data_IF_750054401922
#
_entry.id   IF_750054401922
#
_cell.length_a   1.000
_cell.length_b   1.000
_cell.length_c   1.000
_cell.angle_alpha   90.00
_cell.angle_beta   90.00
_cell.angle_gamma   90.00
#
_symmetry.space_group_name_H-M   'P 1'
#
loop_
_entity.id
_entity.type
_entity.pdbx_description
1 polymer ?
#
# COMPACT_ATOMS: atom_id res chain seq x y z
N UNK A 1 9.85 -6.65 -7.88
CA UNK A 1 8.94 -5.46 -8.45
C UNK A 1 7.66 -6.29 -7.80
N UNK A 2 6.59 -5.61 -6.99
CA UNK A 2 5.78 -6.50 -6.49
C UNK A 2 4.13 -4.82 -6.86
N UNK A 3 3.00 -5.68 -7.29
CA UNK A 3 1.81 -4.85 -7.77
C UNK A 3 1.14 -5.04 -6.74
N UNK A 4 0.84 -3.83 -6.10
CA UNK A 4 -0.64 -3.50 -4.86
C UNK A 4 -1.90 -3.21 -5.78
N UNK A 5 -2.80 -4.50 -5.57
CA UNK A 5 -3.60 -4.19 -6.03
C UNK A 5 -5.19 -4.07 -5.07
N UNK A 6 -6.29 -3.71 -5.50
CA UNK A 6 -7.94 -3.83 -4.87
C UNK A 6 -8.85 -4.83 -5.57
N UNK A 7 -9.54 -5.56 -5.40
CA UNK A 7 -10.47 -5.77 -6.17
C UNK A 7 -12.05 -4.79 -6.01
N UNK A 8 -12.39 -4.48 -7.62
CA UNK A 8 -13.11 -3.75 -7.74
C UNK A 8 -14.71 -4.78 -8.00
N UNK A 9 -15.99 -4.71 -8.03
CA UNK A 9 -16.49 -5.83 -8.84
C UNK A 9 -16.90 -5.43 -9.81
N UNK A 10 -17.09 -4.52 -10.66
CA UNK A 10 -17.41 -4.30 -12.13
C UNK A 10 -16.01 -4.62 -12.84
N UNK A 11 -14.78 -3.96 -12.22
CA UNK A 11 -13.65 -4.74 -13.29
C UNK A 11 -12.94 -5.91 -12.91
N UNK A 12 -12.96 -6.21 -11.96
CA UNK A 12 -11.53 -7.33 -11.28
C UNK A 12 -10.80 -6.73 -10.76
N UNK A 13 -9.91 -7.32 -10.43
CA UNK A 13 -8.36 -6.98 -9.76
C UNK A 13 -8.08 -5.38 -10.38
N UNK A 14 -7.45 -4.45 -9.52
CA UNK A 14 -7.20 -3.36 -10.31
C UNK A 14 -5.83 -2.76 -9.33
N UNK A 15 -4.79 -2.66 -10.07
CA UNK A 15 -3.52 -1.90 -9.21
C UNK A 15 -3.64 -0.62 -9.80
N UNK A 16 -3.47 -0.39 -7.73
CA UNK A 16 -3.12 0.95 -7.35
C UNK A 16 -1.73 1.83 -7.54
N UNK A 17 -0.63 0.44 -7.43
CA UNK A 17 0.79 1.16 -7.45
C UNK A 17 1.57 -0.15 -7.84
N UNK A 18 2.74 0.03 -7.96
CA UNK A 18 3.74 -1.15 -8.64
C UNK A 18 5.04 -0.50 -7.29
N UNK A 19 5.06 -1.38 -6.19
CA UNK A 19 6.34 -1.26 -5.18
C UNK A 19 7.60 -1.99 -6.11
N UNK A 20 8.42 -1.01 -5.67
CA UNK A 20 10.02 -1.29 -6.58
C UNK A 20 11.13 -1.65 -5.25
N UNK A 21 12.38 -1.72 -5.42
CA UNK A 21 13.19 -2.23 -4.34
C UNK A 21 13.13 -1.13 -3.64
N UNK A 22 13.03 -1.16 -1.98
CA UNK A 22 13.67 -0.28 -1.11
C UNK A 22 12.20 0.29 -0.79
N UNK A 23 11.07 -0.50 -1.53
CA UNK A 23 9.71 0.50 -0.80
C UNK A 23 9.18 -0.89 0.19
N UNK A 24 8.01 0.01 1.12
CA UNK A 24 7.61 -0.65 1.87
C UNK A 24 6.08 -1.52 1.74
N UNK A 25 6.13 -2.72 1.58
CA UNK A 25 4.55 -3.22 1.67
C UNK A 25 3.95 -3.72 3.00
N UNK A 26 2.91 -3.00 2.94
CA UNK A 26 1.68 -3.06 4.68
C UNK A 26 2.06 -2.08 5.60
N UNK A 27 1.65 -1.12 5.47
CA UNK A 27 1.37 -0.12 6.82
C UNK A 27 0.00 -0.48 7.15
N UNK A 28 -0.94 -1.43 7.01
CA UNK A 28 -1.92 -1.45 7.55
C UNK A 28 -1.83 -2.61 9.12
N UNK A 29 -0.73 -2.98 9.37
CA UNK A 29 -0.59 -3.43 10.63
C UNK A 29 -0.25 -2.67 11.67
N UNK A 30 -0.43 -1.42 11.42
CA UNK A 30 -0.06 -0.42 12.69
C UNK A 30 -1.15 -0.27 13.12
N UNK A 31 -2.50 0.14 12.49
CA UNK A 31 -3.73 0.58 13.25
C UNK A 31 -4.43 -0.98 13.08
N UNK A 32 -5.45 -0.71 14.37
CA UNK A 32 -6.47 -1.70 14.31
C UNK A 32 -7.60 -1.24 13.03
N UNK A 33 -8.06 -2.90 12.32
CA UNK A 33 -8.00 -4.69 12.88
C UNK A 33 -6.71 -4.96 12.51
N UNK A 34 -5.53 -4.74 11.95
CA UNK A 34 -4.25 -5.15 11.81
C UNK A 34 -4.24 -6.03 10.16
N UNK A 35 -5.74 -5.26 9.83
CA UNK A 35 -5.67 -5.89 8.58
C UNK A 35 -4.54 -5.71 6.89
N UNK A 36 -4.12 -6.71 5.81
CA UNK A 36 -4.02 -6.18 4.83
C UNK A 36 -5.30 -5.10 4.36
N UNK A 37 -5.71 -3.86 3.64
CA UNK A 37 -5.89 -3.61 2.88
C UNK A 37 -5.97 -3.65 1.23
N UNK A 38 -4.93 -4.17 1.11
CA UNK A 38 -4.17 -4.64 -0.43
C UNK A 38 -3.88 -5.68 -0.68
N UNK A 39 -4.21 -6.69 -1.74
CA UNK A 39 -3.42 -7.54 -2.20
C UNK A 39 -1.98 -6.84 -2.79
N UNK A 40 -0.77 -8.28 -2.59
CA UNK A 40 0.37 -7.63 -2.84
C UNK A 40 0.70 -9.14 -3.83
N UNK A 41 1.18 -8.56 -5.21
CA UNK A 41 1.25 -9.82 -5.74
C UNK A 41 2.66 -9.33 -6.52
N UNK A 42 3.55 -10.39 -6.39
CA UNK A 42 5.02 -10.41 -7.16
C UNK A 42 4.98 -10.67 -8.62
N UNK A 43 5.97 -9.40 -9.36
CA UNK A 43 5.65 -9.89 -11.07
C UNK A 43 6.80 -11.09 -11.24
N UNK A 44 7.85 -10.61 -10.39
CA UNK A 44 9.28 -10.87 -11.19
C UNK A 44 9.74 -11.54 -9.69
N UNK A 45 11.08 -12.27 -9.80
CA UNK A 45 11.48 -13.05 -8.56
C UNK A 45 12.09 -12.04 -7.63
N UNK A 46 11.50 -11.74 -6.50
CA UNK A 46 11.49 -10.68 -5.39
C UNK A 46 12.02 -11.35 -4.37
N UNK A 47 12.80 -10.56 -3.32
CA UNK A 47 13.18 -10.79 -2.31
C UNK A 47 12.59 -9.79 -0.83
N UNK A 48 12.14 -9.96 -0.01
CA UNK A 48 11.86 -9.09 0.83
C UNK A 48 12.32 -9.31 2.58
N UNK A 49 12.57 -8.34 3.08
CA UNK A 49 12.57 -8.31 4.27
C UNK A 49 11.25 -8.38 5.02
N UNK A 50 10.68 -9.24 5.59
CA UNK A 50 9.65 -9.63 6.68
C UNK A 50 9.70 -8.98 8.43
N UNK A 51 9.00 -8.11 8.28
CA UNK A 51 9.29 -7.44 10.44
C UNK A 51 7.87 -8.25 11.05
N UNK A 52 8.12 -8.56 11.96
CA UNK A 52 7.06 -8.96 13.11
C UNK A 52 6.14 -7.68 13.22
N UNK A 53 5.10 -7.22 12.90
CA UNK A 53 4.38 -6.14 13.31
C UNK A 53 3.65 -6.15 14.65
N UNK A 54 4.22 -7.38 15.50
CA UNK A 54 3.61 -7.20 16.67
C UNK A 54 4.62 -6.88 17.71
N UNK A 55 5.66 -7.27 17.54
CA UNK A 55 7.25 -6.90 18.00
C UNK A 55 7.44 -5.63 17.97
N UNK A 56 7.25 -4.85 16.43
CA UNK A 56 7.18 -3.85 16.36
C UNK A 56 6.13 -2.69 17.08
N UNK A 57 5.45 -3.39 16.81
CA UNK A 57 3.98 -2.31 17.67
C UNK A 57 4.60 -2.21 19.18
N UNK A 58 4.95 -3.08 19.56
CA UNK A 58 5.81 -2.91 21.35
C UNK A 58 6.71 -2.12 21.50
N UNK A 59 7.86 -2.39 20.43
CA UNK A 59 8.96 -1.04 20.52
C UNK A 59 8.56 -0.07 20.33
N UNK A 60 7.48 0.38 19.27
CA UNK A 60 7.15 1.86 19.34
C UNK A 60 6.38 2.55 20.15
N UNK A 61 5.70 1.92 21.46
CA UNK A 61 5.07 2.02 22.42
C UNK A 61 6.13 2.64 23.58
N UNK A 62 7.10 1.60 23.62
CA UNK A 62 8.51 1.52 24.75
C UNK A 62 9.21 2.32 24.58
N UNK A 63 9.49 2.65 22.90
CA UNK A 63 10.62 3.85 22.53
C UNK A 63 9.94 4.62 22.09
N UNK A 64 9.61 5.93 21.91
CA UNK A 64 8.48 7.08 21.58
C UNK A 64 9.99 7.53 20.07
N UNK A 65 11.08 7.62 20.31
CA UNK A 65 11.87 8.17 19.66
C UNK A 65 11.53 7.78 17.83
N UNK A 66 11.71 5.95 18.34
CA UNK A 66 11.47 5.10 17.38
C UNK A 66 10.50 5.05 17.23
N UNK A 67 9.35 5.37 17.66
CA UNK A 67 7.97 5.15 17.39
C UNK A 67 7.62 6.79 16.28
N UNK A 68 8.38 7.93 16.51
CA UNK A 68 7.90 9.22 15.84
C UNK A 68 8.69 8.78 14.64
N UNK A 69 9.85 7.96 14.41
CA UNK A 69 10.73 7.73 13.02
C UNK A 69 9.82 6.76 12.59
N UNK A 70 8.94 5.64 13.04
CA UNK A 70 8.57 4.81 12.18
C UNK A 70 7.39 5.58 11.65
N UNK A 71 6.60 6.27 12.70
CA UNK A 71 5.29 6.76 12.01
C UNK A 71 5.69 7.70 10.94
N UNK A 72 6.16 8.77 10.95
CA UNK A 72 7.12 9.51 9.46
C UNK A 72 7.93 8.72 8.32
N UNK A 73 7.95 7.55 8.51
CA UNK A 73 8.37 6.84 6.93
C UNK A 73 6.99 6.10 6.89
N UNK A 74 5.74 5.67 7.44
CA UNK A 74 4.57 5.11 6.82
C UNK A 74 3.82 5.82 6.67
N UNK A 75 3.90 7.25 7.10
CA UNK A 75 3.23 8.46 6.87
C UNK A 75 3.22 8.87 5.26
N UNK A 76 4.79 9.24 4.71
CA UNK A 76 5.12 9.59 3.49
C UNK A 76 4.71 8.06 2.72
N UNK A 77 4.84 6.76 2.89
CA UNK A 77 3.91 5.41 2.39
C UNK A 77 2.43 5.85 2.31
N UNK A 78 1.75 6.06 3.16
CA UNK A 78 0.13 6.40 2.90
C UNK A 78 -0.17 7.83 2.07
N UNK A 79 0.72 8.95 1.95
CA UNK A 79 0.35 9.93 1.43
C UNK A 79 0.23 9.18 0.27
N UNK A 80 1.68 8.80 -0.09
CA UNK A 80 2.09 8.58 -2.01
C UNK A 80 0.90 7.68 -2.32
N UNK A 81 0.27 5.93 -1.73
CA UNK A 81 -0.85 5.72 -1.97
C UNK A 81 -2.09 6.40 -2.03
N UNK A 82 -2.26 7.19 -0.88
CA UNK A 82 -3.46 7.85 -1.45
C UNK A 82 -3.84 8.70 -2.32
N UNK A 83 -2.50 9.70 -3.10
CA UNK A 83 -2.21 9.94 -4.42
C UNK A 83 -2.34 9.75 -5.52
N UNK A 84 -1.89 8.09 -5.46
CA UNK A 84 -1.99 7.30 -6.22
C UNK A 84 -3.25 6.28 -6.47
N UNK A 85 -3.74 6.61 -5.46
CA UNK A 85 -5.64 5.59 -5.55
C UNK A 85 -6.06 7.49 -6.28
N UNK A 86 -5.93 8.31 -5.69
CA UNK A 86 -6.99 9.67 -6.26
C UNK A 86 -6.82 9.64 -7.94
N UNK A 87 -5.33 9.88 -8.08
CA UNK A 87 -5.28 9.37 -9.78
C UNK A 87 -5.55 8.49 -10.39
N UNK A 88 -6.24 7.07 -9.89
CA UNK A 88 -6.66 6.31 -10.60
C UNK A 88 -7.94 5.80 -10.46
N UNK A 89 -8.62 6.79 -9.22
CA UNK A 89 -10.24 6.79 -9.18
C UNK A 89 -10.51 8.07 -10.14
N UNK A 90 -9.75 9.19 -10.50
CA UNK A 90 -9.92 10.00 -11.40
C UNK A 90 -10.08 9.84 -12.78
N UNK A 91 -9.06 8.50 -13.29
CA UNK A 91 -9.07 7.88 -14.38
C UNK A 91 -10.27 6.72 -14.58
N UNK A 92 -10.68 6.08 -13.63
CA UNK A 92 -11.87 5.27 -13.29
C UNK A 92 -12.95 5.98 -13.65
N UNK A 93 -13.31 7.20 -13.29
CA UNK A 93 -14.72 8.10 -13.43
C UNK A 93 -14.55 9.12 -14.42
N UNK A 94 -13.20 9.38 -14.73
CA UNK A 94 -12.95 10.50 -16.15
C UNK A 94 -13.13 10.28 -16.84
N UNK A 95 -13.25 8.99 -17.71
CA UNK A 95 -13.26 8.34 -18.97
C UNK A 95 -14.93 7.96 -19.18
N UNK A 96 -15.86 8.64 -20.37
CA UNK A 96 -16.66 8.04 -20.70
C UNK A 96 -16.00 7.42 -21.85
N UNK A 97 -16.22 5.96 -22.16
CA UNK A 97 -15.64 5.47 -23.15
C UNK A 97 -16.38 5.92 -24.15
N UNK A 98 -15.16 6.49 -24.57
CA UNK A 98 -15.16 7.02 -26.14
C UNK A 98 -14.83 5.89 -26.98
N UNK A 99 -16.23 4.96 -27.45
CA UNK A 99 -15.90 3.95 -28.40
C UNK A 99 -15.87 5.53 -30.05
N UNK A 100 -15.50 4.91 -30.66
CA UNK A 100 -15.14 5.58 -32.13
C UNK A 100 -14.86 4.65 -32.86
N UNK A 101 -16.30 4.17 -33.89
CA UNK A 101 -15.81 3.27 -34.84
C UNK A 101 -15.15 4.21 -35.78
#
# INVERSE_FOLDING_TARGET
>A
KVTLEIYVPSRGPFIIETAEAGDVLGWSWLFPPYRWHFDARVQELTRAIAMDATCLREKKEADPALGYNLMQRFARVMEQRLQATRLQLADVYGNPVAHSR
#
